data_IF_890204596628
#
_entry.id   IF_890204596628
#
_cell.length_a   1.000
_cell.length_b   1.000
_cell.length_c   1.000
_cell.angle_alpha   90.00
_cell.angle_beta   90.00
_cell.angle_gamma   90.00
#
_symmetry.space_group_name_H-M   'P 1'
#
loop_
_entity.id
_entity.type
_entity.pdbx_description
1 polymer ?
#
# COMPACT_ATOMS: atom_id res chain seq x y z
N UNK A 1 -17.27 13.21 -12.12
CA UNK A 1 -17.46 11.63 -12.48
C UNK A 1 -18.95 11.76 -12.40
N UNK A 2 -20.28 11.93 -13.05
CA UNK A 2 -21.85 11.96 -12.79
C UNK A 2 -22.33 10.61 -13.40
N UNK A 3 -21.80 9.90 -14.28
CA UNK A 3 -22.24 8.69 -14.75
C UNK A 3 -22.18 7.41 -13.59
N UNK A 4 -23.37 6.50 -13.84
CA UNK A 4 -22.83 5.55 -12.72
C UNK A 4 -21.98 4.09 -13.84
N UNK A 5 -21.38 3.64 -12.74
CA UNK A 5 -20.12 2.54 -13.13
C UNK A 5 -20.83 1.42 -14.27
N UNK A 6 -20.73 1.03 -14.53
CA UNK A 6 -21.11 -0.60 -15.64
C UNK A 6 -20.35 -1.63 -14.59
N UNK A 7 -20.80 -2.36 -13.95
CA UNK A 7 -20.21 -3.59 -13.66
C UNK A 7 -20.08 -4.63 -14.66
N UNK A 8 -18.78 -5.12 -15.00
CA UNK A 8 -18.24 -6.13 -16.17
C UNK A 8 -17.42 -7.01 -15.49
N UNK A 9 -17.48 -8.18 -15.88
CA UNK A 9 -16.81 -9.28 -15.34
C UNK A 9 -14.93 -9.52 -15.61
N UNK A 10 -14.50 -9.39 -14.29
CA UNK A 10 -13.17 -9.24 -14.19
C UNK A 10 -12.46 -10.39 -14.71
N UNK A 11 -11.96 -10.33 -15.93
CA UNK A 11 -11.16 -11.65 -16.31
C UNK A 11 -9.84 -11.86 -15.86
N UNK A 12 -9.14 -11.03 -14.54
CA UNK A 12 -8.13 -10.91 -14.12
C UNK A 12 -8.58 -11.88 -12.65
N UNK A 13 -9.95 -12.36 -12.25
CA UNK A 13 -10.18 -12.75 -11.24
C UNK A 13 -9.43 -13.98 -11.07
N UNK A 14 -9.05 -13.88 -9.46
CA UNK A 14 -8.27 -15.32 -8.65
C UNK A 14 -9.89 -16.38 -8.45
N UNK A 15 -10.87 -16.34 -8.74
CA UNK A 15 -11.54 -17.30 -8.35
C UNK A 15 -11.35 -18.61 -8.66
N UNK A 16 -10.48 -18.63 -10.28
CA UNK A 16 -10.01 -19.86 -10.61
C UNK A 16 -9.31 -20.55 -10.02
N UNK A 17 -8.64 -20.21 -9.06
CA UNK A 17 -7.69 -20.75 -7.67
C UNK A 17 -7.89 -20.84 -6.87
N UNK A 18 -8.75 -19.98 -6.08
CA UNK A 18 -9.01 -19.72 -4.73
C UNK A 18 -10.28 -19.27 -4.20
N UNK A 19 -11.29 -19.77 -3.44
CA UNK A 19 -12.36 -19.20 -2.65
C UNK A 19 -12.10 -17.65 -2.37
N UNK A 20 -12.78 -16.24 -2.25
CA UNK A 20 -12.61 -15.11 -2.12
C UNK A 20 -13.69 -14.94 -1.04
N UNK A 21 -13.15 -13.86 0.28
CA UNK A 21 -14.07 -13.50 1.23
C UNK A 21 -13.40 -12.27 1.54
N UNK A 22 -14.29 -11.12 1.01
CA UNK A 22 -14.19 -9.94 1.60
C UNK A 22 -15.29 -9.43 2.78
N UNK A 23 -14.18 -8.97 3.64
CA UNK A 23 -14.90 -8.29 5.23
C UNK A 23 -14.20 -6.90 5.09
N UNK A 24 -15.43 -6.49 5.30
CA UNK A 24 -15.88 -4.89 6.07
C UNK A 24 -15.57 -4.37 7.27
N UNK A 25 -14.22 -3.88 7.66
CA UNK A 25 -14.11 -3.86 9.21
C UNK A 25 -14.95 -3.05 10.27
N UNK A 26 -14.99 -3.13 11.58
CA UNK A 26 -16.45 -2.96 12.13
C UNK A 26 -16.00 -0.73 11.83
N UNK A 27 -17.14 -0.56 11.18
CA UNK A 27 -17.38 0.91 10.97
C UNK A 27 -16.97 0.95 9.35
N UNK A 28 -16.62 0.53 8.75
CA UNK A 28 -16.77 0.33 7.23
C UNK A 28 -17.51 -0.35 6.06
N UNK A 29 -17.54 -0.07 4.81
CA UNK A 29 -19.26 -0.15 4.02
C UNK A 29 -20.41 -0.40 4.82
N UNK A 30 -20.84 -1.65 5.19
CA UNK A 30 -22.20 -1.93 5.87
C UNK A 30 -21.56 -2.31 7.42
N UNK A 31 -20.58 -2.67 7.85
CA UNK A 31 -20.15 -2.82 9.21
C UNK A 31 -20.47 -2.05 10.08
N UNK A 32 -21.24 -2.35 11.15
CA UNK A 32 -21.30 -1.36 12.35
C UNK A 32 -20.72 -1.61 13.68
N UNK A 33 -20.72 -1.20 14.19
CA UNK A 33 -20.39 -1.40 15.92
C UNK A 33 -21.55 -0.60 16.76
N UNK A 34 -22.10 -2.24 16.87
CA UNK A 34 -23.50 -1.73 17.75
C UNK A 34 -23.09 -2.21 19.46
N UNK A 35 -22.91 -1.09 20.34
CA UNK A 35 -22.23 -0.74 21.66
C UNK A 35 -22.31 0.80 22.07
N UNK A 36 -21.28 0.56 23.43
CA UNK A 36 -21.18 1.82 23.79
C UNK A 36 -19.54 2.35 23.11
N UNK A 37 -19.25 3.32 23.50
CA UNK A 37 -18.46 4.57 22.98
C UNK A 37 -17.07 3.56 23.33
N UNK A 38 -17.07 2.75 24.56
CA UNK A 38 -15.99 1.80 24.97
C UNK A 38 -15.71 0.82 23.64
N UNK A 39 -16.43 0.16 23.42
CA UNK A 39 -17.05 -1.13 22.55
C UNK A 39 -15.89 -0.37 20.92
N UNK A 40 -16.45 0.92 20.63
CA UNK A 40 -15.96 1.36 19.31
C UNK A 40 -14.56 1.93 19.41
N UNK A 41 -14.10 2.36 20.65
CA UNK A 41 -12.65 2.47 21.10
C UNK A 41 -11.89 1.36 20.98
N UNK A 42 -12.27 0.28 21.28
CA UNK A 42 -11.84 -1.07 21.53
C UNK A 42 -11.30 -1.73 19.78
N UNK A 43 -12.73 -1.45 19.31
CA UNK A 43 -12.42 -1.88 17.70
C UNK A 43 -11.71 -1.08 16.08
N UNK A 44 -11.61 0.35 17.22
CA UNK A 44 -11.11 1.36 16.31
C UNK A 44 -9.29 1.80 16.97
N UNK A 45 -8.62 0.65 17.25
CA UNK A 45 -7.22 0.53 17.92
C UNK A 45 -6.86 -0.37 16.81
N UNK A 46 -5.45 -0.82 16.58
CA UNK A 46 -4.37 -1.70 15.76
C UNK A 46 -4.99 -2.71 16.20
N UNK A 47 -4.61 -3.55 17.82
CA UNK A 47 -4.80 -4.57 18.13
C UNK A 47 -6.35 -4.92 18.05
N UNK A 48 -7.21 -4.52 18.58
CA UNK A 48 -8.36 -4.76 18.46
C UNK A 48 -9.32 -5.01 17.15
N UNK A 49 -8.92 -4.07 16.35
CA UNK A 49 -9.22 -4.10 15.22
C UNK A 49 -8.75 -6.13 14.32
N UNK A 50 -7.66 -6.06 14.57
CA UNK A 50 -6.96 -7.06 14.22
C UNK A 50 -7.45 -8.71 15.00
N UNK A 51 -7.81 -8.43 16.50
CA UNK A 51 -8.45 -9.05 17.38
C UNK A 51 -9.94 -9.61 17.04
N UNK A 52 -10.55 -8.68 17.05
CA UNK A 52 -12.26 -8.55 16.18
C UNK A 52 -12.10 -9.72 15.01
N UNK A 53 -11.55 -8.87 14.55
CA UNK A 53 -11.62 -9.68 12.94
C UNK A 53 -10.81 -11.30 12.64
N UNK A 54 -9.99 -11.55 14.37
CA UNK A 54 -10.03 -12.80 14.27
C UNK A 54 -10.90 -14.03 14.71
N UNK A 55 -12.04 -13.12 15.23
CA UNK A 55 -12.99 -13.65 15.83
C UNK A 55 -14.04 -13.94 14.67
N UNK A 56 -14.47 -12.99 13.71
CA UNK A 56 -15.03 -13.11 12.71
C UNK A 56 -14.61 -13.80 11.50
N UNK A 57 -13.34 -14.35 11.27
CA UNK A 57 -12.51 -15.27 10.52
C UNK A 57 -12.91 -16.16 11.04
N UNK A 58 -12.58 -16.72 12.27
CA UNK A 58 -12.75 -18.15 12.75
C UNK A 58 -14.29 -18.26 12.81
N UNK A 59 -15.12 -17.99 13.24
CA UNK A 59 -16.58 -18.07 13.22
C UNK A 59 -17.21 -18.12 11.63
N UNK A 60 -16.43 -17.22 10.38
CA UNK A 60 -16.64 -17.92 8.88
C UNK A 60 -16.33 -19.11 8.78
N UNK A 61 -15.06 -19.27 9.21
CA UNK A 61 -14.58 -20.72 9.02
C UNK A 61 -15.46 -22.43 9.60
N UNK A 62 -15.66 -21.95 10.57
CA UNK A 62 -16.89 -22.87 11.39
C UNK A 62 -17.98 -23.22 10.71
N UNK A 63 -18.29 -21.84 10.58
CA UNK A 63 -20.30 -21.82 9.70
C UNK A 63 -19.86 -22.42 8.38
N UNK A 64 -18.61 -22.43 7.35
CA UNK A 64 -18.47 -22.70 5.96
C UNK A 64 -17.87 -24.09 6.01
N UNK A 65 -17.28 -24.53 6.87
CA UNK A 65 -16.60 -26.05 7.10
C UNK A 65 -15.52 -25.85 6.36
N UNK A 66 -14.57 -24.69 6.85
CA UNK A 66 -13.17 -24.82 5.81
C UNK A 66 -11.94 -24.96 6.44
N UNK A 67 -11.82 -25.55 8.09
CA UNK A 67 -10.95 -25.74 9.02
C UNK A 67 -9.97 -26.37 8.43
N UNK A 68 -9.99 -27.42 7.47
CA UNK A 68 -9.02 -28.01 6.82
C UNK A 68 -8.73 -26.97 5.47
N UNK A 69 -8.96 -25.98 4.84
CA UNK A 69 -8.66 -25.72 3.76
C UNK A 69 -7.21 -24.25 4.17
N UNK A 70 -5.99 -24.84 3.45
CA UNK A 70 -4.82 -23.65 3.54
C UNK A 70 -5.59 -22.29 3.42
N UNK A 71 -5.65 -21.34 4.53
CA UNK A 71 -5.64 -19.73 4.45
C UNK A 71 -4.53 -18.78 3.92
N UNK A 72 -4.98 -17.98 3.38
CA UNK A 72 -4.39 -17.14 2.83
C UNK A 72 -5.06 -15.71 3.13
N UNK A 73 -3.94 -14.43 4.08
CA UNK A 73 -4.90 -13.32 3.94
C UNK A 73 -4.29 -12.78 2.83
N UNK A 74 -4.80 -11.71 2.36
CA UNK A 74 -4.71 -10.70 1.32
C UNK A 74 -4.87 -9.08 2.20
N UNK A 75 -4.28 -8.22 2.05
CA UNK A 75 -4.00 -6.67 2.79
C UNK A 75 -3.65 -5.60 1.89
N UNK A 76 -4.18 -4.74 1.62
CA UNK A 76 -3.37 -3.49 0.49
C UNK A 76 -3.71 -1.95 1.51
N UNK A 77 -2.43 -1.64 1.35
CA UNK A 77 -2.28 -0.13 1.97
C UNK A 77 -2.34 -0.62 3.47
N UNK A 78 -2.95 -0.12 4.52
CA UNK A 78 -3.15 -0.61 6.19
C UNK A 78 -3.61 -1.84 6.20
N UNK A 79 -4.05 -2.30 5.04
CA UNK A 79 -4.51 -3.78 5.43
C UNK A 79 -3.12 -4.90 5.19
N UNK A 80 -2.24 -4.09 4.93
CA UNK A 80 -0.86 -4.62 4.48
C UNK A 80 -0.12 -4.73 5.91
N UNK A 81 -0.67 -3.57 6.98
CA UNK A 81 -0.19 -3.57 8.51
C UNK A 81 -0.74 -4.86 9.28
N UNK A 82 -2.48 -4.76 8.61
CA UNK A 82 -3.64 -5.62 9.76
C UNK A 82 -3.10 -7.03 9.98
N UNK A 83 -2.90 -7.71 7.91
CA UNK A 83 -2.80 -8.69 7.48
C UNK A 83 -1.76 -9.65 8.39
N UNK A 84 -0.42 -9.03 8.83
CA UNK A 84 0.03 -9.90 9.60
C UNK A 84 -0.14 -9.97 11.09
N UNK A 85 -0.86 -8.82 11.73
CA UNK A 85 -1.52 -8.98 13.10
C UNK A 85 -2.59 -9.76 13.34
N UNK A 86 -3.42 -9.93 12.23
CA UNK A 86 -4.99 -11.12 11.85
C UNK A 86 -4.00 -12.40 12.31
N UNK A 87 -3.10 -12.90 10.91
CA UNK A 87 -2.54 -14.12 11.23
C UNK A 87 -1.71 -14.15 12.59
N UNK A 88 -1.28 -13.48 13.44
CA UNK A 88 -1.07 -13.67 14.77
C UNK A 88 -2.34 -13.58 15.66
N UNK A 89 -2.71 -13.21 15.44
CA UNK A 89 -4.23 -13.44 16.59
C UNK A 89 -4.95 -14.47 16.19
N UNK A 90 -5.49 -15.02 14.97
CA UNK A 90 -5.51 -15.87 14.20
C UNK A 90 -5.07 -17.29 14.79
N UNK A 91 -3.68 -17.07 14.61
CA UNK A 91 -2.79 -18.54 15.23
C UNK A 91 -2.99 -18.49 16.81
N UNK A 92 -2.44 -17.40 17.45
CA UNK A 92 -2.63 -17.43 19.27
C UNK A 92 -3.71 -17.20 19.91
N UNK A 93 -5.07 -16.67 19.74
CA UNK A 93 -6.41 -16.68 20.01
C UNK A 93 -7.10 -17.29 19.41
N UNK A 94 -7.13 -17.53 18.30
CA UNK A 94 -8.53 -18.53 17.70
C UNK A 94 -8.11 -19.67 17.05
N UNK A 95 -6.90 -20.47 17.16
CA UNK A 95 -6.52 -21.61 17.08
C UNK A 95 -6.56 -21.79 15.06
N UNK A 96 -6.60 -21.04 14.17
CA UNK A 96 -6.34 -20.90 13.17
C UNK A 96 -4.89 -20.41 12.52
N UNK A 97 -4.54 -21.38 11.80
CA UNK A 97 -3.12 -21.16 10.95
C UNK A 97 -3.43 -20.92 9.08
N UNK A 98 -2.42 -19.34 9.51
CA UNK A 98 -2.25 -18.96 8.50
C UNK A 98 -1.46 -19.32 7.26
N UNK A 99 -1.55 -19.80 6.22
CA UNK A 99 -0.25 -20.52 5.17
C UNK A 99 0.37 -19.42 4.54
N UNK A 100 -0.42 -18.68 4.19
CA UNK A 100 0.10 -17.66 2.96
C UNK A 100 -0.16 -15.66 3.50
N UNK A 101 0.39 -15.28 3.37
CA UNK A 101 0.11 -13.18 3.45
C UNK A 101 0.47 -12.85 1.66
N UNK A 102 -0.35 -12.35 1.09
CA UNK A 102 -0.78 -11.50 0.23
C UNK A 102 -0.64 -10.01 0.34
N UNK A 103 0.65 -8.82 0.61
CA UNK A 103 0.08 -7.55 0.97
C UNK A 103 0.34 -6.90 -0.43
N UNK A 104 -0.59 -5.88 -0.54
CA UNK A 104 -0.80 -5.17 -1.85
C UNK A 104 -0.53 -3.87 -1.19
N UNK A 105 0.66 -3.16 -2.54
CA UNK A 105 1.57 -1.50 -1.71
C UNK A 105 1.29 -1.64 -0.17
N UNK A 106 1.80 -2.42 1.00
CA UNK A 106 1.64 -2.08 2.12
C UNK A 106 2.27 -1.15 2.95
N UNK A 107 1.58 -0.62 4.03
CA UNK A 107 2.46 -0.32 4.92
C UNK A 107 3.18 -1.30 5.84
N UNK A 108 4.68 -1.58 6.36
CA UNK A 108 4.64 -2.33 7.09
C UNK A 108 5.51 -1.77 8.65
N UNK A 109 5.82 -0.42 8.22
CA UNK A 109 6.34 0.37 9.10
C UNK A 109 6.16 1.79 9.28
N UNK A 110 4.86 2.62 10.02
CA UNK A 110 5.23 3.72 9.67
C UNK A 110 6.33 4.66 10.43
N UNK A 111 7.43 4.39 10.66
CA UNK A 111 8.40 5.33 10.74
C UNK A 111 8.67 5.42 9.09
N UNK A 112 8.82 4.37 8.50
CA UNK A 112 9.19 4.54 7.17
C UNK A 112 8.65 5.29 6.27
N UNK A 113 7.35 5.82 6.34
CA UNK A 113 7.06 6.42 5.21
C UNK A 113 6.49 8.05 5.78
N UNK A 114 7.07 8.42 6.83
CA UNK A 114 7.11 9.42 7.39
C UNK A 114 8.44 10.24 6.94
N UNK A 115 7.92 11.97 6.17
CA UNK A 115 9.14 12.26 5.46
C UNK A 115 9.48 13.52 6.35
N UNK A 116 10.39 13.00 7.26
CA UNK A 116 11.04 14.16 8.24
C UNK A 116 12.18 14.32 8.01
N UNK A 117 12.19 16.12 7.81
CA UNK A 117 13.42 16.56 7.59
C UNK A 117 15.18 16.14 7.57
N UNK A 118 14.92 16.13 8.88
CA UNK A 118 16.56 15.66 9.28
C UNK A 118 17.02 14.15 9.21
N UNK A 119 15.91 13.40 8.89
CA UNK A 119 15.98 11.80 8.77
C UNK A 119 16.42 11.76 7.03
N UNK A 120 17.58 11.54 6.65
CA UNK A 120 17.89 11.18 5.48
C UNK A 120 17.55 10.36 4.92
N UNK A 121 17.14 8.80 4.86
CA UNK A 121 16.32 7.92 5.01
C UNK A 121 14.90 7.81 3.99
N UNK A 122 14.33 9.14 5.03
CA UNK A 122 12.78 9.50 4.34
C UNK A 122 13.43 10.00 3.23
N UNK A 123 13.93 10.84 2.39
CA UNK A 123 14.02 11.06 1.24
C UNK A 123 14.57 9.85 0.65
N UNK A 124 15.25 9.19 1.15
CA UNK A 124 15.88 8.06 -0.31
C UNK A 124 15.00 7.53 -0.45
N UNK A 125 13.59 7.03 0.55
CA UNK A 125 12.47 5.92 0.60
C UNK A 125 11.71 6.45 -0.57
N UNK A 126 11.54 7.72 -0.89
CA UNK A 126 10.54 8.20 -2.08
C UNK A 126 10.77 8.52 -3.25
N UNK A 127 12.41 8.66 -3.48
CA UNK A 127 12.92 9.36 -4.89
C UNK A 127 12.71 8.07 -5.76
N UNK A 128 12.54 6.66 -5.67
CA UNK A 128 12.66 5.68 -6.87
C UNK A 128 11.29 5.98 -7.12
N UNK A 129 10.03 6.35 -6.33
CA UNK A 129 8.55 6.41 -7.01
C UNK A 129 8.53 7.28 -7.92
N UNK A 130 8.88 8.64 -7.11
CA UNK A 130 9.37 9.70 -7.88
C UNK A 130 10.05 9.65 -9.29
N UNK A 131 11.07 9.34 -9.77
CA UNK A 131 11.81 8.96 -10.66
C UNK A 131 11.09 7.71 -11.56
N UNK A 132 10.19 6.81 -11.06
CA UNK A 132 9.39 5.60 -11.54
C UNK A 132 7.93 6.39 -12.48
N UNK A 133 7.76 7.55 -12.27
CA UNK A 133 6.61 8.55 -12.53
C UNK A 133 7.34 9.55 -13.95
N UNK A 134 8.05 10.07 -13.89
CA UNK A 134 9.11 10.31 -14.92
C UNK A 134 9.41 9.48 -15.90
N UNK A 135 9.97 8.24 -15.55
CA UNK A 135 10.31 7.19 -16.30
C UNK A 135 9.01 6.86 -17.46
N UNK A 136 8.43 6.52 -16.73
CA UNK A 136 6.43 6.24 -17.39
C UNK A 136 6.68 7.23 -18.43
N UNK A 137 6.39 8.92 -17.42
CA UNK A 137 6.03 9.59 -18.57
C UNK A 137 7.18 10.01 -20.03
N UNK A 138 8.20 9.07 -19.86
CA UNK A 138 9.10 9.29 -21.01
C UNK A 138 9.08 8.45 -21.66
N UNK A 139 8.45 7.39 -21.63
CA UNK A 139 8.23 5.97 -22.17
C UNK A 139 9.24 5.03 -22.13
N UNK A 140 10.04 5.33 -20.73
CA UNK A 140 11.71 4.50 -20.50
C UNK A 140 11.12 3.96 -19.48
N UNK A 141 10.41 3.53 -18.82
CA UNK A 141 10.17 2.76 -17.53
C UNK A 141 10.46 1.48 -17.40
N UNK A 142 11.87 1.00 -17.28
CA UNK A 142 12.18 0.04 -17.14
C UNK A 142 12.94 -0.46 -15.78
N UNK A 143 12.81 -1.99 -15.69
CA UNK A 143 13.52 -2.50 -14.47
C UNK A 143 14.80 -1.91 -14.18
N UNK A 144 15.90 -1.75 -15.21
CA UNK A 144 17.16 -1.40 -15.34
C UNK A 144 17.30 0.00 -14.53
N UNK A 145 16.29 0.96 -15.75
CA UNK A 145 16.26 2.30 -15.37
C UNK A 145 15.69 2.42 -13.85
N UNK A 146 14.84 1.70 -13.49
CA UNK A 146 14.19 2.22 -12.26
C UNK A 146 15.35 1.38 -10.91
N UNK A 147 16.04 0.18 -11.18
CA UNK A 147 17.15 -0.08 -10.25
C UNK A 147 18.43 0.75 -10.30
N UNK A 148 18.52 1.56 -11.50
CA UNK A 148 19.94 2.80 -11.05
C UNK A 148 19.25 3.98 -10.56
N UNK A 149 17.76 4.11 -10.32
CA UNK A 149 17.65 5.24 -9.59
C UNK A 149 17.55 4.29 -7.93
N UNK A 150 17.06 3.43 -7.93
CA UNK A 150 17.21 2.64 -6.30
C UNK A 150 18.79 3.02 -6.06
N UNK A 151 19.54 2.29 -6.74
CA UNK A 151 21.05 2.59 -6.19
C UNK A 151 21.88 3.98 -6.32
N UNK A 152 21.24 5.04 -7.00
CA UNK A 152 21.90 5.98 -6.79
C UNK A 152 21.37 6.95 -5.52
N UNK A 153 19.57 6.42 -5.14
CA UNK A 153 19.24 6.93 -4.31
C UNK A 153 19.80 6.41 -3.02
N UNK A 154 20.18 4.97 -2.68
CA UNK A 154 20.93 4.15 -1.34
C UNK A 154 22.23 4.43 -1.35
N UNK A 155 22.86 4.91 -2.37
CA UNK A 155 24.51 5.35 -2.23
C UNK A 155 24.43 7.07 -2.15
N UNK A 156 24.90 7.42 -3.72
CA UNK A 156 25.25 9.02 -3.64
C UNK A 156 24.42 10.15 -2.82
N UNK A 157 22.79 9.49 -3.03
CA UNK A 157 21.78 10.53 -2.65
C UNK A 157 22.23 10.89 -0.76
N UNK A 158 22.06 9.46 -0.69
CA UNK A 158 22.17 8.92 0.81
C UNK A 158 23.33 9.85 1.29
N UNK A 159 24.84 9.42 1.00
CA UNK A 159 25.97 9.87 1.20
C UNK A 159 26.02 12.19 1.50
N UNK A 160 25.14 12.24 0.22
CA UNK A 160 25.10 13.85 0.31
C UNK A 160 24.00 14.07 1.15
N UNK A 161 22.91 13.81 1.75
CA UNK A 161 22.07 13.95 2.89
C UNK A 161 22.60 13.36 3.95
N UNK A 162 23.65 12.62 4.32
CA UNK A 162 24.38 12.75 5.53
C UNK A 162 25.18 13.61 5.92
N UNK A 163 25.76 14.15 4.94
CA UNK A 163 26.73 15.32 4.96
C UNK A 163 26.11 16.50 5.80
N UNK A 164 24.68 17.05 5.51
CA UNK A 164 23.67 18.03 5.61
C UNK A 164 23.89 19.48 4.63
N UNK A 165 22.56 20.06 5.18
CA UNK A 165 22.78 21.44 4.48
C UNK A 165 23.59 22.45 4.40
N UNK A 166 24.76 22.29 5.54
CA UNK A 166 25.79 23.09 5.96
C UNK A 166 26.43 22.60 5.21
N UNK A 167 26.94 21.50 4.52
CA UNK A 167 27.73 21.54 3.04
C UNK A 167 26.87 21.51 1.54
N UNK A 168 26.99 22.77 1.25
CA UNK A 168 26.40 23.35 0.46
C UNK A 168 27.24 22.41 -0.94
N UNK A 169 28.50 22.11 -0.78
CA UNK A 169 28.99 21.76 -1.90
C UNK A 169 28.63 20.05 -2.15
N UNK A 170 28.39 19.15 -1.05
CA UNK A 170 27.53 18.25 -1.02
C UNK A 170 25.84 18.01 -2.04
N UNK A 171 25.18 19.20 -1.45
CA UNK A 171 23.91 19.88 -2.02
C UNK A 171 24.31 20.15 -3.69
N UNK A 172 24.55 20.57 -3.92
CA UNK A 172 25.13 21.17 -5.60
C UNK A 172 25.26 19.80 -6.01
N UNK A 173 26.11 19.03 -6.06
CA UNK A 173 26.60 17.90 -6.65
C UNK A 173 25.45 16.69 -6.67
N UNK A 174 24.47 16.54 -6.28
CA UNK A 174 23.01 16.05 -6.18
C UNK A 174 22.25 16.52 -6.70
N UNK A 175 21.76 18.13 -7.01
CA UNK A 175 21.16 18.70 -8.06
C UNK A 175 20.82 18.03 -9.19
N UNK A 176 21.45 18.03 -10.34
CA UNK A 176 21.58 17.62 -11.51
C UNK A 176 20.98 16.54 -11.65
N UNK A 177 21.07 15.36 -11.27
CA UNK A 177 20.98 13.94 -10.85
C UNK A 177 19.67 13.98 -10.44
N UNK A 178 19.08 14.21 -9.22
CA UNK A 178 17.86 14.38 -9.20
C UNK A 178 16.82 14.84 -9.44
N UNK A 179 17.27 16.40 -10.39
CA UNK A 179 16.54 17.35 -11.43
C UNK A 179 16.08 16.01 -12.30
N UNK A 180 17.16 15.32 -12.85
CA UNK A 180 16.65 14.39 -13.71
C UNK A 180 15.68 13.16 -13.46
N UNK A 181 16.08 13.05 -12.43
CA UNK A 181 15.48 11.61 -11.74
C UNK A 181 13.86 12.39 -11.53
N UNK A 182 13.58 13.43 -10.67
CA UNK A 182 12.36 13.92 -10.75
C UNK A 182 11.55 14.86 -11.31
N UNK A 183 12.20 15.02 -12.54
CA UNK A 183 11.73 15.90 -13.52
C UNK A 183 11.79 17.79 -13.26
N UNK A 184 12.06 17.64 -11.94
CA UNK A 184 11.51 19.37 -11.09
C UNK A 184 12.96 20.31 -11.57
N UNK A 185 12.66 21.42 -12.09
CA UNK A 185 13.51 22.46 -11.92
C UNK A 185 14.52 22.37 -10.96
N UNK A 186 15.65 22.48 -11.57
CA UNK A 186 17.00 22.49 -10.61
C UNK A 186 17.14 23.94 -9.66
N UNK A 187 16.98 24.80 -10.01
CA UNK A 187 16.65 25.79 -9.19
C UNK A 187 15.73 24.90 -7.82
N UNK A 188 14.43 24.61 -7.91
CA UNK A 188 13.55 24.32 -7.27
C UNK A 188 14.64 23.09 -6.02
N UNK A 189 15.00 22.58 -7.25
CA UNK A 189 15.50 21.01 -6.12
C UNK A 189 16.80 21.51 -5.17
N UNK A 190 17.63 22.75 -5.80
CA UNK A 190 18.26 23.79 -5.06
C UNK A 190 18.06 24.12 -3.68
N UNK A 191 16.83 24.75 -3.99
CA UNK A 191 16.46 25.35 -3.21
C UNK A 191 15.75 24.89 -1.77
N UNK A 192 15.24 23.29 -1.81
CA UNK A 192 14.90 22.62 -1.25
C UNK A 192 16.04 21.79 -1.07
N UNK A 193 17.03 22.15 -0.85
CA UNK A 193 18.13 21.48 -0.50
C UNK A 193 18.31 20.15 -0.87
N UNK A 194 17.82 19.56 -2.10
CA UNK A 194 17.60 18.28 -2.36
C UNK A 194 16.05 17.47 -1.73
N UNK A 195 15.93 18.31 -0.53
CA UNK A 195 14.11 17.26 0.13
C UNK A 195 13.71 17.44 -0.59
N UNK A 196 12.98 16.53 -1.76
CA UNK A 196 11.58 16.74 -2.14
C UNK A 196 10.46 16.04 -1.61
N UNK A 197 9.31 16.24 -1.11
CA UNK A 197 8.50 15.93 -0.01
C UNK A 197 7.42 15.41 -0.97
N UNK A 198 6.27 14.88 -1.11
CA UNK A 198 5.29 14.14 -1.58
C UNK A 198 3.96 15.25 -2.33
N UNK A 199 3.88 16.07 -1.26
CA UNK A 199 3.32 17.63 -2.14
C UNK A 199 3.68 18.20 -2.76
N UNK A 200 5.21 18.85 -2.56
CA UNK A 200 6.11 19.46 -3.48
C UNK A 200 6.12 18.82 -4.76
N UNK A 201 6.28 17.10 -4.80
CA UNK A 201 6.60 16.41 -6.19
C UNK A 201 5.00 16.40 -6.85
N UNK A 202 4.07 16.43 -6.32
CA UNK A 202 2.40 15.63 -6.93
C UNK A 202 2.65 17.45 -7.70
N UNK A 203 2.08 18.41 -7.15
CA UNK A 203 2.59 20.14 -8.19
C UNK A 203 3.31 20.08 -8.44
N UNK A 204 4.88 20.21 -8.14
CA UNK A 204 5.60 21.38 -9.10
C UNK A 204 6.03 20.39 -10.23
N UNK A 205 5.98 19.18 -10.55
CA UNK A 205 5.80 18.26 -11.72
C UNK A 205 5.19 18.79 -12.69
N UNK A 206 4.13 19.03 -12.65
CA UNK A 206 2.21 19.62 -13.47
C UNK A 206 2.35 20.83 -13.03
N UNK A 207 3.34 21.80 -12.13
CA UNK A 207 2.60 23.31 -12.23
C UNK A 207 2.82 24.34 -13.53
N UNK A 208 3.26 24.24 -14.36
CA UNK A 208 3.20 24.43 -15.46
C UNK A 208 2.29 24.23 -16.64
N UNK A 209 1.35 23.11 -15.83
CA UNK A 209 0.19 23.05 -17.11
C UNK A 209 -0.77 23.48 -16.39
N UNK A 210 -0.92 24.25 -14.79
CA UNK A 210 -2.03 24.03 -14.42
C UNK A 210 -2.94 22.66 -13.40
N UNK A 211 -1.83 21.76 -13.32
CA UNK A 211 -2.20 20.41 -13.03
C UNK A 211 -1.26 19.73 -11.66
N UNK A 212 -1.72 18.89 -11.26
CA UNK A 212 -1.54 17.77 -10.39
C UNK A 212 -1.70 16.84 -10.42
N UNK A 213 -0.56 15.76 -9.59
CA UNK A 213 -0.44 14.45 -9.78
C UNK A 213 -0.85 13.81 -8.55
N UNK A 214 -1.63 12.73 -8.36
CA UNK A 214 -2.14 11.89 -7.34
C UNK A 214 -0.55 11.27 -6.34
N UNK A 215 -1.01 11.24 -5.19
CA UNK A 215 0.00 10.21 -4.50
C UNK A 215 -0.48 8.53 -4.68
N UNK A 216 -1.76 8.81 -5.24
CA UNK A 216 -1.79 7.34 -5.06
C UNK A 216 -1.07 6.75 -6.60
N UNK A 217 -1.26 7.72 -7.63
CA UNK A 217 -0.57 7.42 -8.59
C UNK A 217 -0.15 8.43 -9.21
N UNK A 218 1.43 9.24 -9.01
CA UNK A 218 1.60 10.37 -10.19
C UNK A 218 2.33 10.53 -11.24
N UNK A 219 1.72 9.48 -11.94
CA UNK A 219 1.24 9.64 -13.44
C UNK A 219 -0.30 10.26 -13.98
N UNK A 220 -1.14 9.70 -12.50
CA UNK A 220 -2.31 10.43 -12.55
C UNK A 220 -2.83 11.62 -12.38
N UNK A 221 -3.17 12.37 -13.10
CA UNK A 221 -3.31 14.11 -13.16
C UNK A 221 -4.83 14.62 -12.93
N UNK A 222 -5.01 15.73 -12.03
CA UNK A 222 -6.30 16.63 -12.42
C UNK A 222 -5.89 17.90 -12.18
N UNK A 223 -6.91 18.68 -12.98
CA UNK A 223 -6.61 20.49 -12.35
C UNK A 223 -6.72 20.92 -10.97
N UNK A 224 -5.75 21.80 -10.97
CA UNK A 224 -5.42 22.27 -9.43
C UNK A 224 -6.44 23.14 -9.50
N UNK A 225 -7.24 23.13 -8.41
CA UNK A 225 -8.26 24.47 -8.22
C UNK A 225 -7.56 25.70 -7.87
N UNK A 226 -6.47 25.81 -7.78
CA UNK A 226 -5.35 27.39 -7.53
C UNK A 226 -3.67 27.43 -8.15
N UNK A 227 -3.89 27.27 -9.12
CA UNK A 227 -2.77 27.18 -10.13
C UNK A 227 -2.12 27.98 -9.69
N UNK A 228 -2.30 29.03 -9.41
CA UNK A 228 -1.70 30.93 -9.22
C UNK A 228 -0.72 30.44 -7.61
N UNK A 229 -1.81 30.21 -6.75
CA UNK A 229 -1.83 30.43 -5.21
C UNK A 229 -0.32 29.64 -5.39
N UNK A 230 0.40 30.09 -4.13
CA UNK A 230 2.07 29.59 -3.21
C UNK A 230 1.71 28.07 -3.11
N UNK A 231 0.26 27.97 -1.98
CA UNK A 231 -0.11 26.36 -1.64
C UNK A 231 -1.36 26.21 -2.53
N UNK A 232 -1.55 25.08 -2.76
CA UNK A 232 -2.96 24.41 -3.05
C UNK A 232 -3.29 23.53 -2.17
N UNK A 233 -4.53 23.39 -1.95
CA UNK A 233 -5.28 22.57 -1.43
C UNK A 233 -6.06 21.80 -2.07
N UNK A 234 -5.95 20.25 -3.13
CA UNK A 234 -6.53 19.72 -4.05
C UNK A 234 -6.83 18.64 -3.65
N UNK A 235 -8.02 17.69 -4.13
CA UNK A 235 -8.26 16.69 -4.20
C UNK A 235 -7.54 15.51 -5.19
N UNK A 236 -7.37 14.21 -4.25
CA UNK A 236 -6.42 13.50 -5.08
C UNK A 236 -7.36 12.99 -6.14
N UNK A 237 -6.31 12.86 -7.36
CA UNK A 237 -6.65 13.03 -8.61
C UNK A 237 -7.18 11.22 -8.82
N UNK A 238 -6.79 10.34 -7.89
CA UNK A 238 -7.18 8.86 -7.80
C UNK A 238 -8.09 8.70 -6.87
N UNK A 239 -7.49 9.00 -5.56
CA UNK A 239 -8.49 8.46 -4.17
C UNK A 239 -9.97 8.98 -4.40
N UNK A 240 -9.95 10.72 -4.24
CA UNK A 240 -10.89 11.52 -4.18
C UNK A 240 -11.97 11.19 -5.36
N UNK A 241 -11.51 10.71 -6.82
CA UNK A 241 -12.26 10.62 -8.10
C UNK A 241 -12.83 9.81 -8.21
N UNK A 242 -12.41 8.46 -7.55
CA UNK A 242 -12.69 6.91 -7.43
C UNK A 242 -13.56 6.63 -6.00
N UNK A 243 -13.74 7.42 -4.93
CA UNK A 243 -14.95 7.30 -4.25
C UNK A 243 -16.27 7.21 -4.51
N UNK A 244 -16.62 7.82 -5.66
CA UNK A 244 -18.40 7.74 -6.14
C UNK A 244 -18.45 7.00 -7.09
N UNK A 245 -17.82 6.66 -8.22
CA UNK A 245 -17.98 5.17 -8.66
C UNK A 245 -18.11 3.95 -7.92
N UNK A 246 -16.71 4.10 -7.31
CA UNK A 246 -16.65 3.13 -6.46
C UNK A 246 -17.90 2.59 -5.87
N UNK A 247 -18.59 3.55 -4.79
CA UNK A 247 -19.58 3.56 -4.14
C UNK A 247 -20.95 2.81 -4.57
N UNK A 248 -20.94 3.66 -6.33
CA UNK A 248 -22.09 3.31 -6.50
C UNK A 248 -22.13 1.71 -7.50
N UNK A 249 -20.82 1.35 -7.69
CA UNK A 249 -20.63 0.22 -8.22
C UNK A 249 -21.29 -0.93 -6.89
N UNK A 250 -20.16 -0.99 -5.69
CA UNK A 250 -20.84 -1.53 -4.17
C UNK A 250 -21.95 -1.17 -4.47
N UNK A 251 -22.60 -0.72 -3.93
CA UNK A 251 -24.74 -0.37 -3.58
C UNK A 251 -25.52 -1.16 -4.91
N UNK A 252 -24.79 -0.86 -6.29
CA UNK A 252 -25.24 -1.47 -7.27
C UNK A 252 -25.27 -3.23 -7.38
N UNK A 253 -23.91 -3.51 -6.95
CA UNK A 253 -23.42 -5.30 -6.42
C UNK A 253 -24.25 -5.76 -5.37
N UNK A 254 -24.61 -5.31 -4.30
CA UNK A 254 -25.84 -5.42 -3.16
C UNK A 254 -27.22 -5.22 -3.73
N UNK A 255 -27.49 -4.27 -3.84
CA UNK A 255 -28.97 -4.18 -4.15
C UNK A 255 -29.69 -4.71 -5.36
N UNK A 256 -28.84 -4.97 -6.66
CA UNK A 256 -29.10 -5.34 -7.83
C UNK A 256 -28.67 -6.62 -7.94
N UNK A 257 -27.50 -7.30 -7.93
CA UNK A 257 -27.10 -8.48 -8.22
C UNK A 257 -27.23 -9.89 -6.88
N UNK A 258 -27.04 -9.27 -5.75
CA UNK A 258 -27.15 -10.07 -4.63
C UNK A 258 -28.47 -9.50 -3.92
N UNK A 259 -29.53 -9.14 -4.39
CA UNK A 259 -30.68 -8.80 -3.84
C UNK A 259 -30.65 -8.42 -2.08
N UNK A 260 -30.11 -7.71 -1.96
CA UNK A 260 -29.77 -7.34 -0.37
C UNK A 260 -29.54 -5.68 -0.47
N UNK A 261 -30.28 -5.23 0.52
CA UNK A 261 -30.30 -3.53 0.75
C UNK A 261 -30.50 -3.49 2.35
N UNK A 262 -29.68 -2.57 2.32
CA UNK A 262 -29.95 -1.68 4.44
C UNK A 262 -30.09 0.01 3.98
N UNK A 263 -30.35 0.03 4.97
CA UNK A 263 -31.07 1.40 5.08
C UNK A 263 -30.11 2.88 5.55
N UNK A 264 -28.69 2.48 5.67
CA UNK A 264 -28.03 3.05 5.88
C UNK A 264 -26.95 3.20 4.97
N UNK A 265 -25.95 4.79 4.74
CA UNK A 265 -24.89 4.64 3.89
C UNK A 265 -23.95 3.48 3.90
N UNK A 266 -23.86 3.22 2.25
CA UNK A 266 -22.36 2.44 2.26
C UNK A 266 -21.31 3.67 2.41
N UNK A 267 -20.29 2.84 3.62
CA UNK A 267 -18.77 3.77 3.94
C UNK A 267 -17.76 3.13 3.40
N UNK A 268 -17.37 3.23 1.96
CA UNK A 268 -16.16 3.11 1.34
C UNK A 268 -15.26 3.27 2.16
N UNK A 269 -15.20 5.25 2.59
CA UNK A 269 -14.39 5.47 3.59
C UNK A 269 -14.97 6.27 4.79
N UNK A 270 -14.19 5.79 5.81
CA UNK A 270 -14.92 6.59 7.18
C UNK A 270 -14.21 7.14 7.69
N UNK A 271 -14.11 8.91 7.87
CA UNK A 271 -13.35 9.84 8.35
C UNK A 271 -13.39 9.62 9.86
N UNK A 272 -14.74 9.37 10.83
CA UNK A 272 -14.80 9.29 11.76
C UNK A 272 -14.06 8.20 12.49
N UNK A 273 -13.74 6.57 12.06
CA UNK A 273 -12.74 5.71 12.08
C UNK A 273 -11.04 6.23 12.13
N UNK A 274 -10.84 6.83 10.81
CA UNK A 274 -9.80 7.55 10.93
C UNK A 274 -9.20 8.40 11.58
N UNK A 275 -10.04 9.37 12.10
CA UNK A 275 -9.57 10.26 13.19
C UNK A 275 -9.45 9.77 14.56
N UNK A 276 -10.37 8.51 14.98
CA UNK A 276 -10.42 8.57 16.46
C UNK A 276 -9.62 7.51 16.22
N UNK A 277 -8.76 6.59 15.32
CA UNK A 277 -7.78 5.38 15.15
C UNK A 277 -6.90 5.66 16.51
N UNK A 278 -6.64 4.21 17.41
CA UNK A 278 -5.94 4.43 18.71
C UNK A 278 -4.63 3.20 18.00
N UNK A 279 -3.98 4.37 17.80
CA UNK A 279 -2.47 4.18 17.48
C UNK A 279 -1.75 3.71 18.29
N UNK A 280 -2.18 3.43 19.83
CA UNK A 280 -1.25 2.86 21.18
C UNK A 280 -0.68 4.32 21.48
N UNK A 281 -0.16 3.71 22.45
CA UNK A 281 0.61 4.89 23.70
C UNK A 281 2.60 4.73 23.22
N UNK A 282 3.00 4.24 22.39
CA UNK A 282 4.34 3.81 22.28
C UNK A 282 5.17 5.18 22.24
N UNK A 283 6.22 5.05 22.50
CA UNK A 283 7.41 6.26 21.78
C UNK A 283 7.96 6.01 20.45
N UNK A 284 7.54 5.01 19.92
CA UNK A 284 7.81 4.49 18.49
C UNK A 284 6.71 4.47 17.82
N UNK A 285 6.83 5.02 16.59
CA UNK A 285 5.70 4.17 15.74
C UNK A 285 5.28 3.11 15.06
N UNK A 286 4.58 2.39 14.93
CA UNK A 286 3.84 1.31 14.82
C UNK A 286 4.27 0.80 13.65
N UNK A 287 4.32 -0.56 14.14
CA UNK A 287 4.83 -1.78 12.70
C UNK A 287 4.45 -3.13 12.75
N UNK A 288 4.60 -3.49 12.06
CA UNK A 288 4.55 -5.22 11.67
C UNK A 288 5.86 -5.72 11.12
N UNK A 289 6.88 -4.91 11.09
CA UNK A 289 7.86 -6.12 10.94
C UNK A 289 8.56 -7.37 11.50
N UNK A 290 7.98 -7.07 13.07
CA UNK A 290 8.12 -8.36 13.94
C UNK A 290 6.90 -9.20 13.78
N UNK A 291 5.36 -8.82 13.69
CA UNK A 291 4.44 -9.71 13.13
C UNK A 291 5.35 -10.44 12.01
N UNK A 292 5.69 -10.23 10.73
CA UNK A 292 6.08 -10.73 9.68
C UNK A 292 7.01 -11.58 10.19
N UNK A 293 8.18 -11.32 10.65
CA UNK A 293 9.29 -12.30 11.04
C UNK A 293 8.71 -13.30 11.88
N UNK A 294 8.08 -13.11 12.67
CA UNK A 294 7.24 -14.06 13.59
C UNK A 294 6.33 -15.03 12.59
N UNK A 295 5.86 -14.46 11.39
CA UNK A 295 5.03 -15.51 11.03
C UNK A 295 5.92 -16.42 9.80
N UNK A 296 7.21 -15.96 9.36
CA UNK A 296 7.75 -16.49 8.44
C UNK A 296 8.86 -17.64 9.28
N UNK A 297 9.14 -17.29 10.44
CA UNK A 297 9.87 -18.41 11.51
C UNK A 297 8.65 -19.21 11.87
N UNK A 298 7.89 -18.81 12.36
CA UNK A 298 6.62 -19.90 12.94
C UNK A 298 6.65 -21.02 12.03
N UNK A 299 6.42 -20.94 11.12
CA UNK A 299 6.17 -22.11 9.68
C UNK A 299 6.99 -22.03 8.74
N UNK A 300 7.57 -23.36 8.74
CA UNK A 300 8.56 -23.08 7.47
C UNK A 300 8.08 -23.33 6.20
N UNK A 301 6.47 -23.86 5.75
CA UNK A 301 5.92 -23.53 4.79
C UNK A 301 5.15 -22.09 4.64
N UNK A 302 5.18 -21.25 5.49
CA UNK A 302 4.70 -19.72 4.74
C UNK A 302 4.64 -19.10 4.11
N UNK A 303 4.26 -18.59 3.47
CA UNK A 303 5.04 -17.47 2.13
C UNK A 303 4.48 -16.20 2.67
N UNK A 304 5.09 -15.52 2.36
CA UNK A 304 4.97 -13.80 1.74
C UNK A 304 5.02 -13.38 0.20
N UNK A 305 4.09 -12.99 -0.12
CA UNK A 305 4.08 -12.32 -1.19
C UNK A 305 3.71 -10.51 -1.19
N UNK A 306 4.86 -10.06 -1.58
CA UNK A 306 4.49 -8.60 -1.30
C UNK A 306 4.48 -7.69 -3.05
N UNK A 307 3.50 -7.11 -3.10
CA UNK A 307 2.86 -6.61 -4.39
C UNK A 307 3.22 -4.78 -4.42
N UNK A 308 3.88 -3.89 -5.13
CA UNK A 308 3.53 -2.41 -5.09
C UNK A 308 3.78 -2.37 -6.65
N UNK A 309 2.96 -1.03 -6.72
CA UNK A 309 3.00 0.12 -8.20
C UNK A 309 4.25 0.33 -7.68
N UNK A 310 5.22 0.91 -8.77
CA UNK A 310 6.91 1.71 -9.22
C UNK A 310 6.13 3.36 -8.53
N UNK A 311 5.11 4.16 -9.82
CA UNK A 311 4.41 5.49 -9.29
C UNK A 311 3.59 5.66 -7.81
N UNK A 312 3.45 4.39 -6.70
CA UNK A 312 3.20 4.88 -5.72
C UNK A 312 3.67 5.59 -4.80
N UNK A 313 3.02 7.06 -4.44
CA UNK A 313 3.58 7.99 -3.34
C UNK A 313 3.19 7.46 -1.94
N UNK A 314 1.91 6.87 -1.84
CA UNK A 314 1.44 6.65 -0.27
C UNK A 314 2.23 5.76 0.48
N UNK A 315 2.66 4.60 -0.27
CA UNK A 315 3.69 3.56 0.43
C UNK A 315 4.75 3.10 -0.59
N UNK A 316 5.43 4.03 -0.48
CA UNK A 316 6.58 3.59 -1.54
C UNK A 316 7.20 2.84 -1.37
N UNK A 317 7.54 1.62 -2.92
CA UNK A 317 7.44 0.40 -2.58
C UNK A 317 9.54 0.19 -1.91
N UNK A 318 10.00 0.92 -2.70
CA UNK A 318 11.58 1.24 -1.86
C UNK A 318 11.71 0.82 -0.70
N UNK A 319 10.53 1.50 0.44
CA UNK A 319 10.49 1.48 1.88
C UNK A 319 10.26 0.03 2.24
N UNK A 320 9.49 -0.61 1.82
CA UNK A 320 9.37 -1.93 1.60
C UNK A 320 10.53 -2.79 1.02
N UNK A 321 10.58 -2.48 -0.07
CA UNK A 321 12.23 -3.31 -0.10
C UNK A 321 13.08 -3.17 0.64
N UNK A 322 13.60 -2.07 1.13
CA UNK A 322 14.66 -1.90 1.99
C UNK A 322 14.26 -2.83 3.27
N UNK A 323 13.04 -2.91 3.75
CA UNK A 323 12.88 -3.56 4.95
C UNK A 323 12.88 -5.00 5.06
N UNK A 324 12.20 -5.48 3.81
CA UNK A 324 12.55 -7.16 3.33
C UNK A 324 13.85 -7.49 3.71
N UNK A 325 14.88 -6.80 2.10
CA UNK A 325 16.21 -6.69 2.09
C UNK A 325 16.86 -7.25 3.44
N UNK A 326 16.25 -6.45 5.11
CA UNK A 326 16.84 -6.50 6.11
C UNK A 326 16.30 -7.34 7.14
N UNK A 327 15.56 -8.36 6.78
CA UNK A 327 14.84 -9.46 7.41
C UNK A 327 15.88 -10.62 6.93
N UNK A 328 15.90 -11.42 7.75
CA UNK A 328 16.98 -13.01 7.54
C UNK A 328 16.24 -13.74 6.64
N UNK A 329 16.81 -14.28 5.77
CA UNK A 329 16.43 -15.22 4.96
C UNK A 329 16.11 -16.52 5.81
N UNK A 330 14.91 -16.88 5.77
CA UNK A 330 14.36 -17.75 6.68
C UNK A 330 14.07 -19.48 5.71
N UNK A 331 15.04 -19.79 5.64
CA UNK A 331 15.26 -20.74 4.70
C UNK A 331 15.86 -20.83 3.37
N UNK A 332 14.49 -20.39 2.66
CA UNK A 332 14.55 -20.06 1.33
C UNK A 332 14.00 -18.66 0.81
N UNK A 333 15.00 -18.19 -0.15
CA UNK A 333 14.41 -16.64 -0.25
C UNK A 333 13.33 -16.28 -0.98
N UNK A 334 12.69 -17.12 -1.69
CA UNK A 334 11.36 -17.29 -2.42
C UNK A 334 10.20 -17.52 -1.24
N UNK A 335 10.86 -17.36 -0.08
CA UNK A 335 9.62 -17.83 1.02
C UNK A 335 8.93 -16.34 1.30
N UNK A 336 9.63 -15.02 0.63
CA UNK A 336 9.47 -13.73 1.19
C UNK A 336 9.75 -12.76 -0.09
N UNK A 337 8.86 -13.09 -1.17
CA UNK A 337 8.72 -12.43 -2.55
C UNK A 337 8.66 -11.03 -2.55
N UNK A 338 9.27 -10.00 -3.09
CA UNK A 338 8.66 -8.83 -3.95
C UNK A 338 8.95 -8.40 -5.26
N UNK A 339 7.48 -8.17 -5.72
CA UNK A 339 7.15 -7.73 -6.92
C UNK A 339 6.56 -6.42 -7.36
N UNK A 340 7.48 -5.56 -8.12
CA UNK A 340 6.95 -4.49 -8.36
C UNK A 340 6.38 -4.29 -9.70
N UNK A 341 5.15 -3.37 -10.13
CA UNK A 341 4.54 -3.31 -11.44
C UNK A 341 4.17 -1.75 -11.83
N UNK A 342 4.06 -1.84 -13.16
CA UNK A 342 3.95 -0.59 -13.29
C UNK A 342 2.65 0.14 -13.05
N UNK A 343 2.58 1.68 -12.63
CA UNK A 343 1.02 1.99 -11.91
C UNK A 343 1.79 2.43 -10.45
N UNK A 344 0.58 2.98 -10.21
CA UNK A 344 1.15 3.19 -8.40
C UNK A 344 0.13 2.50 -7.30
N UNK A 345 -0.55 3.18 -6.25
CA UNK A 345 -0.99 2.10 -5.01
C UNK A 345 -1.81 1.15 -6.17
N UNK A 346 -2.53 1.62 -6.85
CA UNK A 346 -3.67 0.54 -7.65
C UNK A 346 -3.67 0.03 -8.67
N UNK A 347 -2.29 -0.11 -8.75
CA UNK A 347 -1.26 -0.08 -9.97
C UNK A 347 -2.49 -1.30 -10.83
N UNK A 348 -3.05 -2.38 -10.12
CA UNK A 348 -4.17 -3.52 -11.22
C UNK A 348 -5.67 -2.73 -12.04
N UNK A 349 -5.37 -1.58 -11.65
CA UNK A 349 -6.04 -0.40 -12.45
C UNK A 349 -5.33 -0.58 -13.89
N UNK A 350 -4.51 -0.84 -14.05
CA UNK A 350 -3.78 -1.02 -14.88
C UNK A 350 -3.66 -2.89 -15.50
N UNK A 351 -4.52 -2.43 -16.80
CA UNK A 351 -4.17 -3.78 -17.32
C UNK A 351 -3.19 -5.12 -17.23
N UNK A 352 -2.25 -4.02 -18.12
CA UNK A 352 -1.03 -5.55 -17.77
C UNK A 352 -0.25 -5.69 -16.46
N UNK A 353 -0.39 -4.61 -15.31
CA UNK A 353 -0.13 -4.81 -14.39
C UNK A 353 -1.02 -6.22 -13.52
N UNK A 354 -2.49 -5.96 -13.90
CA UNK A 354 -2.96 -6.59 -13.27
C UNK A 354 -3.03 -8.11 -13.79
N UNK A 355 -2.78 -8.27 -15.04
CA UNK A 355 -2.59 -9.85 -15.49
C UNK A 355 -1.17 -10.25 -14.96
N UNK A 356 -0.53 -9.21 -14.78
CA UNK A 356 0.98 -9.83 -14.44
C UNK A 356 0.75 -10.27 -12.32
N UNK A 357 0.13 -9.71 -12.00
CA UNK A 357 -0.19 -9.97 -10.37
C UNK A 357 -1.15 -10.89 -10.45
N UNK A 358 -2.12 -11.15 -11.01
CA UNK A 358 -2.83 -12.53 -11.15
C UNK A 358 -2.07 -13.74 -11.69
N UNK A 359 -0.82 -13.32 -12.50
CA UNK A 359 -0.04 -14.36 -13.03
C UNK A 359 1.06 -15.04 -11.33
N UNK A 360 1.26 -13.51 -10.76
CA UNK A 360 2.47 -14.07 -10.11
C UNK A 360 1.42 -14.77 -7.98
N UNK A 361 0.45 -13.62 -8.25
CA UNK A 361 -0.64 -14.75 -7.07
C UNK A 361 -0.98 -16.03 -7.51
N UNK A 362 -1.34 -16.41 -8.51
CA UNK A 362 -1.23 -18.45 -9.17
C UNK A 362 -0.25 -18.89 -9.23
N UNK A 363 0.88 -18.05 -9.00
CA UNK A 363 1.99 -19.28 -9.04
C UNK A 363 2.70 -19.19 -7.06
N UNK A 364 1.97 -17.96 -6.20
CA UNK A 364 1.88 -17.88 -5.01
C UNK A 364 1.25 -19.33 -4.00
N UNK A 365 -0.46 -18.96 -4.64
CA UNK A 365 -0.87 -19.88 -4.56
C UNK A 365 -0.74 -21.08 -4.71
N UNK A 366 -0.24 -21.69 -5.57
CA UNK A 366 0.20 -23.25 -6.11
C UNK A 366 1.33 -23.36 -4.93
N UNK A 367 2.44 -22.59 -4.93
CA UNK A 367 3.47 -23.03 -3.80
C UNK A 367 2.94 -22.73 -2.52
N UNK A 368 1.88 -22.13 -2.35
CA UNK A 368 1.25 -22.51 -0.76
C UNK A 368 0.54 -23.53 -0.59
N UNK A 369 0.03 -24.24 -1.79
CA UNK A 369 -0.85 -25.61 -1.60
C UNK A 369 0.12 -26.87 -1.86
N UNK A 370 1.01 -26.69 -2.44
CA UNK A 370 2.83 -27.96 -1.85
C UNK A 370 2.73 -28.06 -1.03
N UNK A 371 3.31 -27.01 -0.24
CA UNK A 371 3.51 -27.06 0.67
C UNK A 371 2.83 -27.91 2.16
N UNK A 372 1.34 -27.99 1.98
CA UNK A 372 0.39 -28.77 2.76
C UNK A 372 0.57 -30.16 2.56
N UNK A 373 1.44 -30.52 1.57
CA UNK A 373 1.35 -32.20 1.60
C UNK A 373 2.56 -32.39 1.87
N UNK A 374 3.39 -32.36 2.25
CA UNK A 374 4.30 -33.05 2.35
C UNK A 374 4.88 -33.22 4.41
N UNK A 375 4.16 -34.66 4.87
CA UNK A 375 4.74 -34.69 6.12
C UNK A 375 6.06 -35.52 5.71
#
# INVERSE_FOLDING_TARGET
MSSPPALVTNAETWLPFTDLVFVDPPGTGYSRVVGSGDARRQFWSVDGDAEGLAVFVRKWIEQNARQRSPKVLVGESYGGFRAPKLARALATREGVGVRGLVLVSPVLDFAALGQRRHDPQSWVRHLPSMAATVLEQRGAGTPQALAAAEEWAATDYLAALMRGERDAAAIERIVPRLAELTGLDPALVRQLAGRIDTATFQRELYRARGLVGSAYDATVTAFDPSPSAARSHFPDPVLDATKAPLTAAMTELYRGRLGWSHDQPYRLLNDEVNSNWNWGRGRSAPQVVDEVRAFLSGDRAARLLVVHGASDLVTPYFATKLILDQLPVYGAPERSALAVYRGGHMFYSLDDSRKAMRRDAETFFRAVLKGAGGE
#
